data_IF_989077688556
#
_entry.id   IF_989077688556
#
_cell.length_a   1.000
_cell.length_b   1.000
_cell.length_c   1.000
_cell.angle_alpha   90.00
_cell.angle_beta   90.00
_cell.angle_gamma   90.00
#
_symmetry.space_group_name_H-M   'P 1'
#
loop_
_entity.id
_entity.type
_entity.pdbx_description
1 polymer ?
#
# COMPACT_ATOMS: atom_id res chain seq x y z
N UNK A 1 -57.16 24.50 -18.99
CA UNK A 1 -56.21 23.74 -20.17
C UNK A 1 -54.58 24.25 -19.27
N UNK A 2 -54.62 23.65 -18.78
CA UNK A 2 -53.30 23.60 -17.87
C UNK A 2 -52.92 22.53 -17.17
N UNK A 3 -52.44 21.37 -17.51
CA UNK A 3 -52.17 20.83 -16.08
C UNK A 3 -51.43 19.05 -16.11
N UNK A 4 -49.77 19.10 -17.22
CA UNK A 4 -49.58 17.87 -17.58
C UNK A 4 -47.70 18.83 -17.68
N UNK A 5 -47.36 18.86 -16.44
CA UNK A 5 -45.55 19.23 -16.75
C UNK A 5 -45.14 18.60 -15.56
N UNK A 6 -45.35 18.17 -14.69
CA UNK A 6 -45.10 17.51 -13.48
C UNK A 6 -45.14 16.19 -12.88
N UNK A 7 -44.12 15.42 -13.81
CA UNK A 7 -43.04 13.95 -13.72
C UNK A 7 -42.64 13.46 -14.32
N UNK A 8 -41.65 13.97 -15.67
CA UNK A 8 -40.62 13.88 -15.88
C UNK A 8 -39.06 13.58 -15.03
N UNK A 9 -38.73 14.22 -14.12
CA UNK A 9 -37.90 14.26 -12.59
C UNK A 9 -36.87 13.69 -12.17
N UNK A 10 -38.18 12.22 -12.12
CA UNK A 10 -37.80 11.38 -10.86
C UNK A 10 -37.41 9.81 -11.00
N UNK A 11 -36.79 9.68 -12.08
CA UNK A 11 -36.47 8.21 -12.31
C UNK A 11 -35.24 8.21 -12.75
N UNK A 12 -34.00 8.69 -12.57
CA UNK A 12 -32.66 8.14 -12.33
C UNK A 12 -32.03 7.85 -11.32
N UNK A 13 -33.11 6.58 -10.44
CA UNK A 13 -32.22 5.86 -9.50
C UNK A 13 -30.93 5.18 -10.54
N UNK A 14 -30.12 5.59 -10.11
CA UNK A 14 -29.00 4.71 -10.16
C UNK A 14 -29.10 3.23 -10.50
N UNK A 15 -29.36 2.50 -10.70
CA UNK A 15 -29.13 0.66 -10.29
C UNK A 15 -27.76 0.87 -10.15
N UNK A 16 -26.75 1.44 -9.38
CA UNK A 16 -25.65 0.99 -9.38
C UNK A 16 -25.53 -0.90 -9.87
N UNK A 17 -25.14 -1.30 -10.43
CA UNK A 17 -24.56 -2.03 -10.89
C UNK A 17 -24.14 -3.05 -9.45
N UNK A 18 -24.75 -4.35 -9.66
CA UNK A 18 -24.63 -5.43 -8.37
C UNK A 18 -23.47 -5.85 -8.51
N UNK A 19 -22.58 -6.10 -9.70
CA UNK A 19 -21.40 -6.85 -9.72
C UNK A 19 -20.43 -5.24 -9.59
N UNK A 20 -20.50 -4.14 -9.69
CA UNK A 20 -19.82 -3.23 -9.37
C UNK A 20 -19.27 -3.38 -8.04
N UNK A 21 -20.32 -3.66 -7.39
CA UNK A 21 -20.33 -3.16 -5.57
C UNK A 21 -19.84 -4.33 -5.33
N UNK A 22 -19.68 -5.64 -5.29
CA UNK A 22 -19.08 -6.78 -5.72
C UNK A 22 -17.96 -6.82 -5.84
N UNK A 23 -16.89 -6.31 -6.71
CA UNK A 23 -16.16 -6.18 -7.41
C UNK A 23 -15.28 -5.33 -6.17
N UNK A 24 -15.74 -4.28 -5.49
CA UNK A 24 -15.38 -3.15 -4.91
C UNK A 24 -15.12 -3.80 -3.18
N UNK A 25 -16.21 -4.09 -2.90
CA UNK A 25 -15.96 -5.21 -1.41
C UNK A 25 -14.52 -5.98 -1.68
N UNK A 26 -14.51 -6.87 -2.71
CA UNK A 26 -13.43 -7.69 -2.33
C UNK A 26 -12.42 -7.02 -2.54
N UNK A 27 -11.94 -5.96 -3.55
CA UNK A 27 -10.77 -5.08 -3.78
C UNK A 27 -10.40 -4.09 -2.40
N UNK A 28 -11.52 -4.39 -1.53
CA UNK A 28 -11.73 -3.53 -0.56
C UNK A 28 -11.05 -4.57 0.53
N UNK A 29 -11.38 -5.62 0.57
CA UNK A 29 -10.56 -6.95 1.51
C UNK A 29 -9.76 -7.03 1.16
N UNK A 30 -9.05 -7.32 0.09
CA UNK A 30 -7.84 -7.59 -0.76
C UNK A 30 -6.69 -6.55 -0.16
N UNK A 31 -7.43 -5.38 -0.38
CA UNK A 31 -6.32 -3.52 0.18
C UNK A 31 -5.96 -3.80 1.51
N UNK A 32 -7.12 -4.13 2.17
CA UNK A 32 -6.84 -4.11 3.62
C UNK A 32 -6.23 -5.23 4.42
N UNK A 33 -6.18 -6.51 3.69
CA UNK A 33 -5.62 -7.53 4.01
C UNK A 33 -3.86 -7.24 3.66
N UNK A 34 -3.41 -6.82 2.38
CA UNK A 34 -2.22 -6.33 1.88
C UNK A 34 -1.50 -5.37 2.84
N UNK A 35 -2.41 -4.11 3.06
CA UNK A 35 -1.81 -3.30 4.44
C UNK A 35 -1.56 -3.44 5.53
N UNK A 36 -2.38 -4.95 6.02
CA UNK A 36 -2.31 -5.48 7.25
C UNK A 36 -0.78 -5.94 7.01
N UNK A 37 -0.44 -6.63 6.16
CA UNK A 37 0.29 -7.21 5.65
C UNK A 37 2.13 -6.45 5.89
N UNK A 38 1.50 -5.23 4.94
CA UNK A 38 2.40 -4.56 4.86
C UNK A 38 3.16 -3.67 6.20
N UNK A 39 2.35 -3.16 6.94
CA UNK A 39 2.59 -2.98 8.52
C UNK A 39 2.84 -4.05 9.22
N UNK A 40 2.25 -5.21 9.12
CA UNK A 40 3.21 -6.50 9.92
C UNK A 40 4.62 -5.95 9.62
N UNK A 41 4.94 -6.29 8.43
CA UNK A 41 6.09 -6.19 7.73
C UNK A 41 7.45 -5.07 8.72
N UNK A 42 6.29 -3.65 8.34
CA UNK A 42 7.02 -2.90 8.57
C UNK A 42 7.48 -2.83 10.09
N UNK A 43 6.82 -3.25 10.96
CA UNK A 43 6.74 -3.30 12.25
C UNK A 43 7.86 -4.59 12.56
N UNK A 44 7.81 -5.73 11.75
CA UNK A 44 8.49 -6.84 11.69
C UNK A 44 10.23 -6.71 11.87
N UNK A 45 10.55 -5.46 10.85
CA UNK A 45 12.05 -5.14 10.44
C UNK A 45 12.88 -4.27 11.41
N UNK A 46 12.05 -3.63 12.89
CA UNK A 46 12.38 -3.19 13.95
C UNK A 46 12.98 -4.08 14.69
N UNK A 47 12.56 -5.20 14.69
CA UNK A 47 13.32 -6.72 16.14
C UNK A 47 13.83 -7.69 14.87
N UNK A 48 13.72 -7.79 14.10
CA UNK A 48 14.61 -8.73 12.79
C UNK A 48 15.36 -7.63 11.94
N UNK A 49 16.65 -8.30 11.63
CA UNK A 49 17.54 -7.95 10.38
C UNK A 49 17.62 -8.87 9.50
N UNK A 50 17.96 -8.81 8.03
CA UNK A 50 18.08 -9.59 7.18
C UNK A 50 19.20 -10.52 7.47
N UNK A 51 20.19 -10.11 8.01
CA UNK A 51 21.54 -10.85 7.75
C UNK A 51 20.92 -12.15 8.92
N UNK A 52 20.18 -12.10 9.94
CA UNK A 52 20.22 -12.79 10.86
C UNK A 52 18.78 -13.73 10.63
N UNK A 53 17.78 -13.14 10.08
CA UNK A 53 16.78 -13.59 9.62
C UNK A 53 16.22 -13.13 8.30
N UNK A 54 16.68 -13.93 7.03
CA UNK A 54 15.80 -14.17 6.11
C UNK A 54 14.77 -15.28 5.27
N UNK A 55 14.33 -15.54 4.78
CA UNK A 55 13.67 -16.52 3.99
C UNK A 55 14.61 -16.69 2.18
N UNK A 56 14.42 -18.10 2.00
CA UNK A 56 15.35 -18.31 0.80
C UNK A 56 14.67 -19.00 -0.12
N UNK A 57 14.21 -18.51 -1.08
CA UNK A 57 13.46 -18.92 -2.39
C UNK A 57 14.53 -19.99 -2.74
N UNK A 58 16.13 -19.90 -2.72
CA UNK A 58 17.06 -20.53 -4.05
C UNK A 58 18.46 -19.77 -2.83
N UNK A 59 19.45 -20.90 -3.50
CA UNK A 59 20.84 -20.76 -2.53
C UNK A 59 21.02 -19.02 -3.04
N UNK A 60 21.04 -18.87 -4.27
CA UNK A 60 21.30 -17.04 -4.59
C UNK A 60 19.94 -16.36 -4.59
N UNK A 61 18.85 -16.70 -4.19
CA UNK A 61 18.09 -15.56 -3.67
C UNK A 61 17.36 -15.61 -2.38
N UNK A 62 17.23 -14.33 -2.11
CA UNK A 62 17.31 -13.88 -0.15
C UNK A 62 16.32 -13.11 -0.33
N UNK A 63 15.16 -13.41 0.60
CA UNK A 63 14.36 -11.60 0.78
C UNK A 63 14.42 -11.35 2.31
N UNK A 64 14.82 -10.18 2.88
CA UNK A 64 14.35 -9.90 4.16
C UNK A 64 13.74 -8.67 4.48
N UNK A 65 13.32 -8.62 5.55
CA UNK A 65 12.72 -6.85 6.32
C UNK A 65 14.06 -6.15 6.48
N UNK A 66 14.46 -4.66 6.55
CA UNK A 66 15.59 -4.30 7.19
C UNK A 66 14.78 -2.57 7.22
N UNK A 67 14.76 -2.20 8.70
CA UNK A 67 14.37 -0.90 8.75
C UNK A 67 15.66 0.42 9.24
N UNK A 68 15.49 1.36 8.90
CA UNK A 68 16.23 2.75 9.47
C UNK A 68 15.40 3.65 9.74
N UNK A 69 15.15 3.63 11.00
CA UNK A 69 13.94 4.83 11.22
C UNK A 69 12.86 4.58 11.08
N UNK A 70 12.20 5.44 10.54
CA UNK A 70 11.43 5.98 9.81
C UNK A 70 10.83 5.09 8.24
N UNK A 71 12.15 4.05 7.91
CA UNK A 71 12.51 3.66 6.28
C UNK A 71 11.91 2.03 6.61
N UNK A 72 11.64 1.02 6.28
CA UNK A 72 11.40 0.27 6.31
C UNK A 72 11.38 -0.12 4.80
N UNK A 73 12.34 -1.21 4.41
CA UNK A 73 12.20 -2.08 2.94
C UNK A 73 12.29 -3.22 3.44
N UNK A 74 11.74 -3.99 2.33
CA UNK A 74 11.55 -5.10 1.35
C UNK A 74 12.86 -5.35 1.03
N UNK A 75 13.92 -6.14 1.27
CA UNK A 75 15.60 -6.22 0.77
C UNK A 75 15.79 -7.98 0.06
N UNK A 76 15.83 -7.77 -1.36
CA UNK A 76 16.07 -8.98 -1.81
C UNK A 76 17.36 -9.01 -2.24
N UNK A 77 18.53 -10.03 -2.07
CA UNK A 77 19.06 -10.10 -2.02
C UNK A 77 20.11 -11.83 -2.32
N UNK A 78 21.14 -11.99 -2.87
CA UNK A 78 21.88 -13.09 -3.51
C UNK A 78 22.87 -13.86 -2.60
N UNK A 79 23.63 -13.19 -1.70
CA UNK A 79 24.04 -13.68 -0.81
C UNK A 79 24.01 -14.16 0.48
N UNK A 80 23.46 -15.02 0.96
CA UNK A 80 23.62 -15.65 2.27
C UNK A 80 24.28 -15.02 3.36
N UNK A 81 25.44 -15.53 3.18
CA UNK A 81 26.33 -15.81 3.74
C UNK A 81 26.84 -13.84 4.20
N UNK A 82 26.91 -13.32 3.20
CA UNK A 82 27.17 -11.52 3.50
C UNK A 82 26.12 -10.77 3.34
N UNK A 83 24.66 -11.34 3.16
CA UNK A 83 23.91 -10.26 3.49
C UNK A 83 23.53 -9.06 2.44
N UNK A 84 22.78 -8.60 2.60
CA UNK A 84 22.45 -7.25 1.61
C UNK A 84 23.82 -6.23 1.48
N UNK A 85 24.20 -5.62 0.62
CA UNK A 85 24.79 -4.83 0.48
C UNK A 85 24.36 -3.44 0.96
N UNK A 86 24.95 -2.83 2.17
CA UNK A 86 24.52 -1.22 2.22
C UNK A 86 25.67 -0.67 2.36
N UNK A 87 26.05 0.53 1.51
CA UNK A 87 26.88 1.26 1.89
C UNK A 87 27.20 2.28 0.57
N UNK A 88 27.96 2.89 0.84
CA UNK A 88 29.15 3.29 -0.64
C UNK A 88 30.41 2.64 -0.86
N UNK A 89 30.54 2.16 -2.00
CA UNK A 89 31.79 1.63 -2.16
C UNK A 89 32.85 2.87 -2.31
N UNK A 90 34.03 3.02 -1.41
CA UNK A 90 34.85 3.94 -1.77
C UNK A 90 35.93 3.18 -2.62
N UNK A 91 36.05 3.86 -3.64
CA UNK A 91 37.05 3.45 -4.83
C UNK A 91 38.64 4.32 -4.47
N UNK A 92 39.54 3.89 -4.20
CA UNK A 92 40.68 4.25 -3.73
C UNK A 92 41.54 4.38 -4.83
N UNK A 93 41.91 5.46 -5.44
CA UNK A 93 42.74 5.69 -6.30
C UNK A 93 44.47 5.68 -6.18
N UNK A 94 45.05 4.27 -7.06
CA UNK A 94 46.81 4.94 -6.25
C UNK A 94 46.97 6.07 -7.34
N UNK A 95 48.93 5.56 -7.24
CA UNK A 95 49.70 6.91 -7.52
C UNK A 95 49.49 6.96 -9.30
N UNK A 96 48.98 5.95 -9.75
CA UNK A 96 49.14 5.43 -11.15
C UNK A 96 47.82 6.37 -12.00
N UNK A 97 46.78 6.55 -11.42
CA UNK A 97 45.29 7.02 -11.38
C UNK A 97 44.12 5.88 -11.42
N UNK A 98 44.96 4.51 -10.66
CA UNK A 98 43.92 3.00 -11.31
C UNK A 98 43.08 3.35 -10.17
N UNK A 99 41.62 2.59 -10.49
CA UNK A 99 40.53 2.81 -8.89
C UNK A 99 40.65 1.38 -8.31
N UNK A 100 40.63 1.20 -7.26
CA UNK A 100 40.75 -0.08 -6.79
C UNK A 100 39.69 -0.11 -5.32
N UNK A 101 38.60 -1.21 -5.48
CA UNK A 101 38.83 -2.62 -6.40
C UNK A 101 38.07 -1.94 -7.64
N UNK A 102 38.46 -2.69 -8.94
CA UNK A 102 38.46 -2.01 -10.53
C UNK A 102 36.84 -2.52 -10.01
N UNK A 103 35.97 -1.46 -10.33
CA UNK A 103 34.69 -1.85 -10.14
C UNK A 103 34.32 -1.14 -11.47
N UNK A 104 33.18 -2.29 -11.97
CA UNK A 104 32.57 -1.95 -13.54
C UNK A 104 31.01 -1.52 -12.53
N UNK A 105 31.21 -0.33 -12.47
CA UNK A 105 29.82 0.77 -11.41
C UNK A 105 29.15 1.07 -12.76
N UNK A 106 27.93 0.02 -13.38
CA UNK A 106 27.05 0.94 -13.99
C UNK A 106 26.81 2.04 -13.43
N UNK A 107 26.69 3.48 -13.78
CA UNK A 107 25.76 4.34 -13.59
C UNK A 107 24.67 4.47 -12.78
N UNK A 108 24.39 4.23 -11.80
CA UNK A 108 23.75 3.52 -10.96
C UNK A 108 21.94 4.46 -11.06
N UNK A 109 21.10 3.62 -11.85
CA UNK A 109 19.31 3.90 -11.05
C UNK A 109 19.24 3.31 -9.71
N UNK A 110 19.70 4.21 -9.03
CA UNK A 110 19.77 3.14 -7.48
C UNK A 110 19.31 4.27 -6.16
N UNK A 111 19.99 5.19 -6.44
CA UNK A 111 19.08 5.81 -4.78
C UNK A 111 17.74 7.32 -5.29
N UNK A 112 16.74 6.55 -5.73
CA UNK A 112 16.01 7.07 -5.90
C UNK A 112 15.01 6.84 -5.06
N UNK A 113 14.01 7.75 -4.39
CA UNK A 113 12.85 7.67 -3.98
C UNK A 113 11.88 6.14 -2.97
N UNK A 114 12.89 5.71 -2.93
CA UNK A 114 12.71 4.43 -1.79
C UNK A 114 12.31 3.03 -2.59
N UNK A 115 13.52 2.89 -3.87
CA UNK A 115 13.88 1.92 -4.89
C UNK A 115 15.77 1.80 -4.76
N UNK A 116 16.20 0.80 -4.10
CA UNK A 116 17.50 1.22 -3.70
C UNK A 116 18.11 -0.15 -4.36
N UNK A 117 19.26 0.02 -5.36
CA UNK A 117 19.52 -1.45 -6.37
C UNK A 117 21.42 -1.14 -6.31
N UNK A 118 21.72 -2.30 -6.35
CA UNK A 118 23.39 -2.17 -6.34
C UNK A 118 23.85 -3.88 -6.90
N UNK A 119 24.57 -3.44 -7.80
CA UNK A 119 25.29 -4.65 -8.29
C UNK A 119 26.57 -4.37 -8.33
N UNK A 120 27.05 -5.64 -7.55
CA UNK A 120 29.05 -5.76 -7.76
C UNK A 120 29.38 -6.89 -8.67
N UNK A 121 30.75 -6.83 -9.55
CA UNK A 121 30.97 -8.34 -10.42
C UNK A 121 32.48 -8.07 -9.16
N UNK A 122 32.26 -9.13 -8.33
CA UNK A 122 34.25 -9.56 -7.96
C UNK A 122 34.44 -10.56 -8.73
N UNK A 123 35.53 -11.12 -8.77
CA UNK A 123 36.18 -12.15 -9.41
C UNK A 123 35.65 -13.31 -9.08
N UNK A 124 34.97 -13.77 -7.75
CA UNK A 124 34.78 -14.51 -7.25
C UNK A 124 33.38 -15.11 -7.27
N UNK A 125 32.74 -13.92 -7.25
CA UNK A 125 31.14 -14.21 -6.78
C UNK A 125 30.64 -12.68 -7.63
N UNK A 126 29.29 -12.74 -7.86
CA UNK A 126 29.08 -11.63 -8.01
C UNK A 126 27.63 -11.09 -6.72
N UNK A 127 27.47 -9.94 -6.28
CA UNK A 127 26.76 -9.63 -5.59
C UNK A 127 26.06 -8.95 -5.59
N UNK A 128 24.42 -8.79 -5.36
CA UNK A 128 23.63 -7.83 -5.50
C UNK A 128 22.61 -7.79 -4.66
N UNK A 129 21.91 -6.22 -4.74
CA UNK A 129 20.21 -6.21 -3.31
C UNK A 129 19.82 -5.14 -4.15
N UNK A 130 18.76 -5.44 -3.82
CA UNK A 130 17.42 -4.45 -4.24
C UNK A 130 16.68 -4.28 -3.07
N UNK A 131 16.40 -3.30 -2.73
CA UNK A 131 15.88 -2.65 -1.70
C UNK A 131 14.33 -1.84 -1.70
N UNK A 132 13.18 -2.24 -1.89
CA UNK A 132 12.37 -1.38 -1.56
C UNK A 132 11.43 -0.89 -0.75
N UNK A 133 10.97 0.39 -0.55
CA UNK A 133 10.49 1.21 0.85
C UNK A 133 9.17 0.30 0.70
N UNK A 134 8.73 0.10 1.77
CA UNK A 134 7.60 -0.61 2.43
C UNK A 134 6.09 0.91 2.23
N UNK A 135 6.74 1.84 2.26
CA UNK A 135 6.07 2.72 1.77
C UNK A 135 4.99 2.94 1.09
N UNK A 136 6.04 2.46 -0.37
CA UNK A 136 4.99 2.43 -1.33
C UNK A 136 3.80 0.95 -1.63
N UNK A 137 3.84 0.46 -0.96
CA UNK A 137 2.86 -0.57 -1.01
C UNK A 137 1.68 0.12 0.38
N UNK A 138 2.29 0.25 1.38
CA UNK A 138 1.40 0.86 2.35
C UNK A 138 0.58 2.09 2.09
N UNK A 139 1.22 2.75 1.34
CA UNK A 139 0.35 3.85 0.78
C UNK A 139 -1.11 3.49 -0.37
N UNK A 140 -0.26 2.66 -1.47
CA UNK A 140 -0.90 1.85 -2.29
C UNK A 140 -2.32 1.55 -1.78
N UNK A 141 -2.21 0.51 -0.96
CA UNK A 141 -3.17 -0.17 -0.12
C UNK A 141 -3.62 0.26 0.55
N UNK A 142 -3.94 1.41 1.48
CA UNK A 142 -4.18 2.66 2.02
C UNK A 142 -5.84 3.36 1.08
N UNK A 143 -5.75 3.26 -0.19
CA UNK A 143 -6.53 3.70 -0.67
C UNK A 143 -7.94 3.52 -0.93
N UNK A 144 -7.92 2.18 -1.19
CA UNK A 144 -9.13 1.54 -1.00
C UNK A 144 -9.75 1.55 0.21
N UNK A 145 -9.38 1.00 1.08
CA UNK A 145 -10.43 1.11 2.38
C UNK A 145 -10.40 2.44 2.71
N UNK A 146 -9.78 3.25 2.50
CA UNK A 146 -10.18 5.03 2.61
C UNK A 146 -11.28 5.55 2.05
N UNK A 147 -10.85 5.40 0.79
CA UNK A 147 -12.45 5.71 -0.25
C UNK A 147 -13.42 4.98 0.60
N UNK A 148 -13.68 3.61 0.68
CA UNK A 148 -14.57 2.93 0.98
C UNK A 148 -15.25 3.47 2.69
N UNK A 149 -14.54 4.06 3.25
CA UNK A 149 -14.70 4.51 4.75
C UNK A 149 -15.50 6.08 4.21
N UNK A 150 -14.77 6.89 3.55
CA UNK A 150 -15.05 8.22 2.91
C UNK A 150 -16.76 8.23 2.60
N UNK A 151 -16.55 6.91 1.52
CA UNK A 151 -18.01 6.36 0.56
C UNK A 151 -19.49 6.59 1.83
N UNK A 152 -18.90 5.61 2.91
CA UNK A 152 -20.01 5.22 3.64
C UNK A 152 -20.04 6.46 4.61
N UNK A 153 -19.56 6.95 5.08
CA UNK A 153 -19.44 8.20 5.92
C UNK A 153 -20.14 9.51 5.66
N UNK A 154 -20.58 9.81 4.08
CA UNK A 154 -20.83 10.45 3.37
C UNK A 154 -22.54 9.85 3.37
N UNK A 155 -22.41 9.36 2.43
CA UNK A 155 -23.96 7.87 2.83
C UNK A 155 -24.88 8.22 3.55
N UNK A 156 -24.03 7.79 4.75
CA UNK A 156 -25.11 8.14 6.47
C UNK A 156 -25.17 9.48 6.35
N UNK A 157 -24.68 10.32 6.57
CA UNK A 157 -24.46 11.82 6.47
C UNK A 157 -25.68 12.12 5.91
N UNK A 158 -26.12 11.86 4.68
CA UNK A 158 -27.26 11.96 3.51
C UNK A 158 -28.55 11.42 3.92
N UNK A 159 -28.82 10.08 4.72
CA UNK A 159 -29.71 9.44 4.98
C UNK A 159 -30.10 10.22 6.12
N UNK A 160 -29.12 10.42 6.90
CA UNK A 160 -29.92 11.40 8.49
C UNK A 160 -30.65 12.71 8.27
N UNK A 161 -30.29 13.63 7.14
CA UNK A 161 -30.82 14.96 6.36
C UNK A 161 -32.23 14.45 5.86
N UNK A 162 -32.46 13.11 5.46
CA UNK A 162 -33.65 12.65 4.58
C UNK A 162 -34.88 12.19 5.13
N UNK A 163 -34.33 12.26 6.97
CA UNK A 163 -35.61 12.30 7.86
C UNK A 163 -36.28 13.07 8.14
N UNK A 164 -37.81 13.32 6.86
CA UNK A 164 -38.43 14.29 6.72
C UNK A 164 -38.99 14.39 8.33
N UNK A 165 -38.51 15.72 8.91
CA UNK A 165 -39.38 16.43 10.13
C UNK A 165 -40.70 16.20 9.75
N UNK A 166 -40.99 15.14 10.54
CA UNK A 166 -42.58 13.80 10.37
C UNK A 166 -43.46 15.24 11.12
N UNK A 167 -44.21 15.54 10.41
CA UNK A 167 -45.66 16.03 10.74
C UNK A 167 -46.28 15.36 11.98
N UNK A 168 -45.91 15.65 12.55
CA UNK A 168 -46.53 15.01 14.15
C UNK A 168 -48.21 14.85 14.14
N UNK A 169 -48.25 13.78 13.28
CA UNK A 169 -50.09 13.45 13.39
C UNK A 169 -50.64 13.60 14.62
N UNK A 170 -51.35 14.77 15.08
CA UNK A 170 -51.96 14.88 16.42
C UNK A 170 -52.33 13.53 16.92
N UNK A 171 -51.99 13.23 18.39
CA UNK A 171 -53.00 12.27 18.97
C UNK A 171 -54.08 12.33 18.59
N UNK A 172 -54.97 10.68 17.97
CA UNK A 172 -56.31 10.08 17.55
C UNK A 172 -56.58 10.03 19.05
N UNK A 173 -57.31 10.56 19.46
CA UNK A 173 -58.04 9.86 20.89
C UNK A 173 -58.79 9.57 20.60
N UNK A 174 -58.64 8.14 20.84
CA UNK A 174 -59.92 6.76 20.25
C UNK A 174 -60.97 6.95 21.41
N UNK A 175 -62.07 7.90 21.29
CA UNK A 175 -63.24 7.97 22.21
C UNK A 175 -64.04 6.74 21.84
N UNK A 176 -63.99 5.95 23.08
CA UNK A 176 -64.55 4.87 23.69
C UNK A 176 -65.78 5.32 23.83
N UNK A 177 -66.73 4.16 22.97
CA UNK A 177 -68.17 4.57 23.49
C UNK A 177 -68.42 3.18 23.49
N UNK A 178 -69.03 3.56 24.67
CA UNK A 178 -70.10 2.86 25.75
C UNK A 178 -71.42 2.01 25.60
#
# INVERSE_FOLDING_TARGET
METTMASLGQRRRSATDPVAHRTFKIATVFSTLMLAISILLFIVGYIVSPWDYHFSFSDDSHVGVWTRGLDSRLVFFNDAEYGPYRGSIIGLVDADGNVYPPLEREEAFGDSWGIYYRYFKSSDSTIWTLMVTLWYPIVLFAIMPLVGLVCSAVGRSASNVAEPCGEREPPVTRVLKS
#
